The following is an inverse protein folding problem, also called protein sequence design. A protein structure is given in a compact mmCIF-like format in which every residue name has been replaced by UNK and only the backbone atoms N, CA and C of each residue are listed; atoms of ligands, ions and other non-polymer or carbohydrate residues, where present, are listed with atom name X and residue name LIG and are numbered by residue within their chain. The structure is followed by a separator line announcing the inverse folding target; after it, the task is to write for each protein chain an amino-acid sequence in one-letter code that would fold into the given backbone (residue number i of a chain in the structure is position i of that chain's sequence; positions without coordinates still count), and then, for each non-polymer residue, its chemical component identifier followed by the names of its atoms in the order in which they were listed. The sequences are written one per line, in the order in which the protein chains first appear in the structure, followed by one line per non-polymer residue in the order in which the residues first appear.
data_IF_325455495964
#
_entry.id   IF_325455495964
#
_cell.length_a   1.000
_cell.length_b   1.000
_cell.length_c   1.000
_cell.angle_alpha   90.00
_cell.angle_beta   90.00
_cell.angle_gamma   90.00
#
_symmetry.space_group_name_H-M   'P 1'
#
loop_
_entity.id
_entity.type
_entity.pdbx_description
1 polymer ?
#
# COMPACT_ATOMS: atom_id res chain seq x y z
N UNK A 1 4.84 -20.53 7.08
CA UNK A 1 5.92 -19.37 7.17
C UNK A 1 5.70 -18.62 8.17
N UNK A 2 6.66 -17.61 8.43
CA UNK A 2 6.22 -16.85 9.13
C UNK A 2 5.24 -15.33 9.04
N UNK A 3 4.96 -14.42 9.73
CA UNK A 3 3.72 -13.38 8.56
C UNK A 3 4.92 -12.48 8.00
N UNK A 4 4.72 -11.90 7.19
CA UNK A 4 5.72 -10.83 6.42
C UNK A 4 6.10 -9.29 7.63
N UNK A 5 6.70 -9.08 8.66
CA UNK A 5 6.87 -7.63 9.23
C UNK A 5 6.86 -6.47 8.13
N UNK A 6 6.02 -5.93 8.14
CA UNK A 6 5.53 -5.05 7.16
C UNK A 6 6.03 -3.39 8.23
N UNK A 7 6.48 -2.49 7.46
CA UNK A 7 6.99 -1.24 8.63
C UNK A 7 5.91 0.05 7.49
N UNK A 8 5.65 0.48 8.61
CA UNK A 8 4.99 1.99 7.75
C UNK A 8 5.36 2.89 8.43
N UNK A 9 6.43 3.78 7.94
CA UNK A 9 7.32 5.14 9.06
C UNK A 9 5.64 6.52 8.60
N UNK A 10 5.71 6.38 9.78
CA UNK A 10 4.31 7.33 10.32
C UNK A 10 5.86 8.76 10.60
N UNK A 11 5.28 9.92 9.58
CA UNK A 11 6.12 11.11 8.76
C UNK A 11 5.29 11.60 8.60
N UNK A 12 4.55 13.21 8.32
CA UNK A 12 4.09 14.17 7.89
C UNK A 12 4.15 13.48 6.50
N UNK A 13 3.01 13.07 5.94
CA UNK A 13 2.41 12.57 4.63
C UNK A 13 1.81 12.77 3.89
N UNK A 14 1.21 12.76 2.57
CA UNK A 14 0.05 12.57 1.69
C UNK A 14 -0.60 10.86 2.62
N UNK A 15 -1.75 11.43 3.05
CA UNK A 15 -2.53 10.01 3.42
C UNK A 15 -2.49 8.64 2.52
N UNK A 16 -2.78 9.26 1.39
CA UNK A 16 -3.19 8.40 0.33
C UNK A 16 -2.26 7.11 -0.12
N UNK A 17 -0.90 7.54 -0.02
CA UNK A 17 0.94 7.30 -0.39
C UNK A 17 0.97 6.34 0.56
N UNK A 18 0.06 6.35 1.63
CA UNK A 18 0.36 4.97 2.54
C UNK A 18 -1.03 4.05 2.89
N UNK A 19 -1.86 4.59 3.21
CA UNK A 19 -2.88 3.75 3.24
C UNK A 19 -3.90 3.36 2.05
N UNK A 20 -3.78 3.87 0.54
CA UNK A 20 -4.37 3.03 -0.39
C UNK A 20 -3.40 1.88 -0.69
N UNK A 21 -1.56 1.77 -0.83
CA UNK A 21 -0.96 0.83 -0.70
C UNK A 21 -0.91 -0.26 0.68
N UNK A 22 -1.76 0.34 1.33
CA UNK A 22 -1.86 -1.06 2.96
C UNK A 22 -3.37 -1.58 2.71
N UNK A 23 -3.82 -0.88 2.29
CA UNK A 23 -5.77 -1.62 1.75
C UNK A 23 -5.59 -2.49 0.43
N UNK A 24 -4.45 -2.39 -0.25
CA UNK A 24 -4.18 -3.15 -1.12
C UNK A 24 -3.90 -4.39 -0.14
N UNK A 25 -2.46 -4.10 0.25
CA UNK A 25 -2.00 -5.61 1.13
C UNK A 25 -3.22 -6.13 2.09
N UNK A 26 -3.86 -5.38 2.79
CA UNK A 26 -4.56 -5.66 3.51
C UNK A 26 -6.13 -6.77 3.43
N UNK A 27 -6.49 -6.50 1.94
CA UNK A 27 -7.32 -6.62 1.47
C UNK A 27 -6.97 -8.23 0.67
N UNK A 28 -5.78 -8.24 0.38
CA UNK A 28 -5.41 -9.10 -0.27
C UNK A 28 -4.09 -10.51 0.95
N UNK A 29 -4.64 -10.16 1.97
CA UNK A 29 -4.57 -10.74 3.48
C UNK A 29 -5.04 -12.08 3.21
N UNK A 30 -4.61 -13.33 3.46
CA UNK A 30 -5.38 -14.66 4.29
C UNK A 30 -6.16 -14.69 5.54
N UNK A 31 -6.37 -13.67 6.27
CA UNK A 31 -7.17 -12.82 7.25
C UNK A 31 -8.57 -12.84 6.40
N UNK A 32 -8.12 -11.45 5.69
CA UNK A 32 -9.18 -10.91 5.16
C UNK A 32 -10.34 -11.85 3.94
N UNK A 33 -9.50 -12.18 3.23
CA UNK A 33 -9.69 -13.18 2.13
C UNK A 33 -10.46 -14.44 2.96
N UNK A 34 -10.36 -14.89 3.40
CA UNK A 34 -11.24 -16.12 4.81
C UNK A 34 -12.45 -15.49 5.22
N UNK A 35 -12.21 -14.10 5.39
CA UNK A 35 -13.31 -12.99 6.04
C UNK A 35 -14.55 -13.02 4.96
N UNK A 36 -13.96 -12.63 3.89
CA UNK A 36 -14.79 -12.85 2.64
C UNK A 36 -15.58 -14.44 2.33
N UNK A 37 -14.94 -14.82 2.05
CA UNK A 37 -15.52 -16.62 1.97
C UNK A 37 -16.80 -16.56 2.89
N UNK A 38 -16.36 -16.27 4.21
CA UNK A 38 -17.38 -16.70 5.36
C UNK A 38 -18.87 -15.83 4.59
N UNK A 39 -18.52 -14.73 4.31
CA UNK A 39 -19.54 -13.49 4.39
C UNK A 39 -20.39 -13.85 3.01
N UNK A 40 -19.47 -14.25 1.89
CA UNK A 40 -20.26 -14.42 0.54
C UNK A 40 -21.02 -16.05 0.67
N UNK A 41 -20.49 -17.16 1.76
CA UNK A 41 -20.74 -18.33 1.73
C UNK A 41 -20.23 -19.44 0.38
N UNK A 42 -19.13 -18.69 -0.74
CA UNK A 42 -18.90 -19.94 -1.54
C UNK A 42 -17.41 -19.98 -0.94
N UNK A 43 -16.51 -20.97 -1.62
CA UNK A 43 -15.37 -21.12 -1.37
C UNK A 43 -14.49 -20.74 -2.36
N UNK A 44 -13.11 -19.71 -1.69
CA UNK A 44 -12.44 -18.75 -1.96
C UNK A 44 -11.13 -19.19 -2.36
N UNK A 45 -10.86 -20.48 -3.54
CA UNK A 45 -9.84 -21.45 -3.30
C UNK A 45 -8.64 -20.62 -3.42
N UNK A 46 -8.49 -19.23 -3.41
CA UNK A 46 -7.07 -18.88 -3.80
C UNK A 46 -6.84 -18.02 -2.47
N UNK A 47 -7.66 -18.05 -1.82
CA UNK A 47 -7.75 -17.56 -0.24
C UNK A 47 -6.49 -17.85 0.66
N UNK A 48 -5.73 -19.28 0.55
CA UNK A 48 -5.02 -19.62 1.27
C UNK A 48 -3.50 -19.22 0.76
N UNK A 49 -3.53 -18.34 -0.50
CA UNK A 49 -2.14 -17.62 -1.54
C UNK A 49 -2.36 -16.15 -1.15
N UNK A 50 -3.04 -15.77 -0.06
CA UNK A 50 -3.50 -14.14 0.27
C UNK A 50 -1.59 -14.37 1.10
N UNK A 51 -1.53 -12.86 1.47
CA UNK A 51 -0.83 -12.73 2.26
C UNK A 51 -0.91 -12.80 4.43
N UNK A 52 0.14 -13.37 4.12
CA UNK A 52 0.26 -13.67 5.75
C UNK A 52 1.44 -12.52 6.12
N UNK A 53 0.72 -11.35 7.04
CA UNK A 53 1.12 -10.01 7.22
C UNK A 53 0.98 -9.36 8.65
N UNK A 54 2.20 -9.08 9.10
CA UNK A 54 1.80 -7.60 10.61
C UNK A 54 2.04 -6.89 9.71
N UNK A 55 1.52 -5.41 9.85
CA UNK A 55 1.34 -4.33 9.88
C UNK A 55 2.03 -3.42 11.13
N UNK A 56 3.67 -2.78 11.06
CA UNK A 56 3.36 -1.66 11.96
C UNK A 56 3.76 -0.66 11.54
N UNK A 57 2.92 0.38 12.19
CA UNK A 57 3.24 1.68 12.08
C UNK A 57 3.97 2.34 12.76
N UNK A 58 4.93 3.35 12.39
CA UNK A 58 6.12 3.49 13.45
C UNK A 58 6.15 5.01 13.46
N UNK A 59 6.17 5.38 14.49
CA UNK A 59 6.14 6.29 15.04
C UNK A 59 7.40 7.17 15.67
N UNK A 60 7.98 8.45 15.57
CA UNK A 60 8.82 8.62 16.59
C UNK A 60 8.81 8.20 17.86
N UNK A 61 7.36 9.05 18.45
CA UNK A 61 6.61 8.62 19.57
C UNK A 61 5.21 7.85 19.31
N UNK A 62 4.81 7.13 20.54
CA UNK A 62 3.24 7.05 20.51
C UNK A 62 2.01 7.80 20.17
N UNK A 63 2.38 9.07 19.86
CA UNK A 63 1.27 10.45 19.99
C UNK A 63 1.01 10.57 18.33
N UNK A 64 1.85 9.92 17.75
CA UNK A 64 1.20 9.50 16.20
C UNK A 64 1.72 10.87 15.41
N UNK A 65 0.71 10.94 13.90
CA UNK A 65 0.70 11.86 12.81
C UNK A 65 -0.66 12.39 12.43
N UNK A 66 -0.31 13.76 12.07
CA UNK A 66 -2.12 13.81 11.50
C UNK A 66 -1.58 14.17 10.18
N UNK A 67 -2.06 13.48 8.82
CA UNK A 67 -1.91 13.74 7.79
C UNK A 67 -3.08 14.76 7.13
N UNK A 68 -2.87 14.52 5.39
CA UNK A 68 -3.89 14.82 4.98
C UNK A 68 -5.56 14.91 5.54
N UNK A 69 -6.31 15.72 5.24
CA UNK A 69 -7.75 15.95 5.66
C UNK A 69 -7.79 15.67 7.12
N UNK A 70 -7.24 16.28 8.14
CA UNK A 70 -7.15 15.91 9.63
C UNK A 70 -7.04 14.61 10.05
N UNK A 71 -6.56 13.64 9.21
CA UNK A 71 -6.55 11.92 9.50
C UNK A 71 -5.54 12.18 10.16
N UNK A 72 -6.02 11.04 11.73
CA UNK A 72 -4.87 10.95 12.57
C UNK A 72 -4.17 9.46 12.54
N UNK A 73 -3.26 8.96 12.17
CA UNK A 73 -2.72 7.65 12.55
C UNK A 73 -1.63 7.60 13.68
N UNK A 74 -2.43 6.77 14.42
CA UNK A 74 -2.14 6.18 15.66
C UNK A 74 -0.72 5.09 15.61
N UNK A 75 0.32 5.31 16.30
CA UNK A 75 2.08 4.24 15.84
C UNK A 75 1.28 2.86 16.41
N UNK A 76 1.94 1.90 16.42
CA UNK A 76 1.99 0.76 16.72
C UNK A 76 2.97 0.11 17.48
N UNK A 77 4.14 1.20 17.10
CA UNK A 77 5.39 1.01 17.75
C UNK A 77 6.10 2.12 17.39
N UNK A 78 7.50 2.62 18.32
CA UNK A 78 8.44 3.54 17.83
C UNK A 78 9.78 2.99 17.19
N UNK A 79 10.40 4.42 16.86
CA UNK A 79 11.49 3.95 15.75
C UNK A 79 12.41 3.24 16.81
N UNK A 80 12.25 3.72 18.05
CA UNK A 80 13.17 2.77 19.89
C UNK A 80 12.79 1.20 19.48
N UNK A 81 11.76 0.84 19.15
CA UNK A 81 11.13 -0.29 20.15
C UNK A 81 10.57 -1.24 18.69
N UNK A 82 10.62 -0.97 17.17
CA UNK A 82 10.53 -1.14 16.40
C UNK A 82 11.34 -2.83 16.13
N UNK A 83 10.02 -4.34 15.59
CA UNK A 83 10.62 -5.34 15.49
C UNK A 83 11.77 -5.42 14.33
N UNK A 84 12.59 -6.12 13.70
CA UNK A 84 12.96 -6.17 12.37
C UNK A 84 11.88 -6.22 11.54
N UNK A 85 12.43 -5.91 10.80
CA UNK A 85 10.98 -5.72 9.45
C UNK A 85 12.10 -6.44 7.99
N UNK A 86 10.76 -6.87 7.23
CA UNK A 86 11.11 -7.74 6.14
C UNK A 86 10.82 -6.19 4.67
N UNK A 87 10.11 -5.35 4.95
CA UNK A 87 9.59 -4.46 4.36
C UNK A 87 9.48 -3.30 4.83
N UNK A 88 9.71 -1.94 4.59
CA UNK A 88 9.59 -0.19 5.09
C UNK A 88 8.89 0.23 3.81
N UNK A 89 7.72 0.99 3.91
CA UNK A 89 7.43 1.80 3.30
C UNK A 89 7.27 2.78 3.98
N UNK A 90 7.27 4.30 2.99
CA UNK A 90 7.44 5.42 3.43
C UNK A 90 6.76 6.11 2.53
N UNK A 91 5.37 7.07 3.00
CA UNK A 91 4.79 7.86 2.10
C UNK A 91 5.65 9.14 1.92
N UNK A 92 5.09 10.12 0.74
CA UNK A 92 6.00 11.17 0.06
C UNK A 92 5.58 12.05 1.66
N UNK A 93 6.58 12.62 1.57
CA UNK A 93 7.20 13.43 2.88
C UNK A 93 6.18 14.94 2.23
N UNK A 94 6.01 15.82 3.25
CA UNK A 94 5.80 17.15 2.70
C UNK A 94 6.77 18.09 3.00
N UNK A 95 7.39 18.80 1.66
CA UNK A 95 7.85 19.31 1.40
C UNK A 95 9.30 19.93 2.84
N UNK A 96 8.54 20.43 3.60
CA UNK A 96 9.42 21.11 4.63
C UNK A 96 9.51 19.72 5.90
N UNK A 97 9.63 18.60 5.75
CA UNK A 97 9.82 17.52 6.43
C UNK A 97 11.17 16.83 5.60
N UNK A 98 11.18 16.87 4.18
CA UNK A 98 11.75 16.38 3.62
C UNK A 98 13.23 17.24 3.02
N UNK A 99 12.88 18.69 3.13
CA UNK A 99 14.24 19.55 3.62
C UNK A 99 14.94 19.42 4.97
N UNK A 100 14.16 19.35 5.71
CA UNK A 100 14.34 18.86 6.87
C UNK A 100 14.71 17.52 7.93
N UNK A 101 14.57 16.30 7.71
CA UNK A 101 14.50 15.41 7.73
C UNK A 101 14.54 15.44 9.44
N UNK A 102 14.09 15.20 10.53
CA UNK A 102 14.96 14.75 11.84
C UNK A 102 15.53 13.53 12.04
N UNK A 103 16.65 13.31 12.72
CA UNK A 103 17.86 12.71 12.97
C UNK A 103 17.25 11.54 13.08
N UNK A 104 15.75 11.24 13.77
CA UNK A 104 15.32 9.58 14.43
C UNK A 104 15.05 8.74 13.44
N UNK A 105 14.68 9.69 12.33
CA UNK A 105 13.83 8.92 10.84
C UNK A 105 15.34 8.56 9.90
N UNK A 106 15.99 9.67 10.18
CA UNK A 106 17.30 9.35 8.92
C UNK A 106 18.11 8.25 9.57
N UNK A 107 18.52 7.88 10.57
CA UNK A 107 18.98 7.43 11.64
C UNK A 107 18.57 5.64 11.30
N UNK A 108 16.82 6.07 11.80
CA UNK A 108 16.40 4.27 11.79
C UNK A 108 16.16 4.07 10.10
N UNK A 109 15.79 4.84 9.17
CA UNK A 109 15.90 4.13 7.78
C UNK A 109 17.68 3.43 7.66
N UNK A 110 18.70 4.42 7.89
CA UNK A 110 20.06 4.01 7.85
C UNK A 110 20.36 2.25 7.86
N UNK A 111 19.79 2.28 9.64
CA UNK A 111 20.12 1.68 10.37
C UNK A 111 19.37 0.10 9.86
N UNK A 112 18.38 0.14 8.94
CA UNK A 112 17.81 -0.93 8.95
C UNK A 112 17.46 -1.54 7.10
N UNK A 113 18.17 -0.08 6.25
CA UNK A 113 18.34 -0.98 4.63
C UNK A 113 19.03 -2.26 4.31
N UNK A 114 20.23 -2.13 4.91
CA UNK A 114 20.64 -3.53 4.52
C UNK A 114 19.97 -4.68 5.33
N UNK A 115 19.08 -4.77 6.17
CA UNK A 115 18.69 -5.93 6.46
C UNK A 115 17.10 -6.03 5.92
N UNK A 116 16.69 -4.88 5.36
CA UNK A 116 15.06 -5.12 4.86
C UNK A 116 15.36 -5.63 3.23
N UNK A 117 14.51 -7.07 2.87
CA UNK A 117 14.07 -6.95 2.03
C UNK A 117 13.35 -6.26 0.57
N UNK A 118 12.66 -5.34 0.96
CA UNK A 118 11.83 -4.23 0.39
C UNK A 118 12.52 -2.56 1.29
N UNK A 119 12.66 -1.69 0.51
CA UNK A 119 12.73 0.18 0.72
C UNK A 119 11.54 0.48 -0.16
N UNK A 120 10.37 0.76 0.15
CA UNK A 120 9.12 1.53 -1.11
C UNK A 120 9.39 3.04 -0.59
N UNK A 121 9.74 4.28 -1.43
CA UNK A 121 10.54 5.49 -1.20
C UNK A 121 9.77 6.24 -2.93
N UNK A 122 10.05 7.72 -2.73
CA UNK A 122 9.95 8.87 -3.87
C UNK A 122 10.68 9.67 -4.12
N UNK A 123 11.99 9.99 -4.76
CA UNK A 123 12.58 11.25 -4.66
C UNK A 123 13.16 12.10 -5.98
N UNK A 124 13.83 12.89 -6.24
CA UNK A 124 14.59 13.42 -7.00
C UNK A 124 16.14 14.16 -6.52
N UNK A 125 17.12 13.59 -7.29
CA UNK A 125 18.46 13.45 -7.27
C UNK A 125 18.82 13.33 -8.57
N UNK A 126 19.61 14.60 -9.10
CA UNK A 126 20.36 14.85 -10.04
C UNK A 126 21.48 13.12 -10.57
N UNK A 127 22.22 12.64 -9.65
CA UNK A 127 22.85 11.31 -9.91
C UNK A 127 22.01 10.12 -9.85
N UNK A 128 20.78 10.00 -9.76
CA UNK A 128 19.70 9.06 -9.67
C UNK A 128 19.41 9.15 -11.18
N UNK A 129 19.44 8.02 -11.91
CA UNK A 129 18.88 7.52 -13.05
C UNK A 129 17.47 7.72 -13.01
N UNK A 130 16.25 8.77 -13.52
CA UNK A 130 15.54 9.05 -13.20
C UNK A 130 14.06 7.92 -14.61
N UNK A 131 13.96 7.65 -14.01
CA UNK A 131 12.44 6.50 -15.38
C UNK A 131 11.07 7.50 -15.32
N UNK A 132 10.50 7.12 -16.60
CA UNK A 132 9.37 8.31 -16.49
C UNK A 132 8.37 7.11 -16.64
N UNK A 133 8.33 6.17 -15.67
CA UNK A 133 7.49 4.89 -15.56
C UNK A 133 6.22 5.17 -14.17
N UNK A 134 5.75 4.69 -14.38
CA UNK A 134 4.59 4.71 -13.14
C UNK A 134 5.21 4.56 -11.83
N UNK A 135 5.94 3.64 -11.67
CA UNK A 135 7.26 3.05 -10.62
C UNK A 135 8.26 2.41 -11.10
N UNK A 136 9.94 2.26 -10.81
CA UNK A 136 11.03 1.42 -10.98
C UNK A 136 11.30 0.74 -10.06
N UNK A 137 11.72 -0.51 -10.31
CA UNK A 137 12.28 -1.53 -9.07
C UNK A 137 13.64 -1.57 -9.38
N UNK A 138 14.79 -1.39 -8.34
CA UNK A 138 15.89 -1.18 -8.11
C UNK A 138 16.73 -2.38 -7.60
N UNK A 139 16.80 -3.55 -7.25
CA UNK A 139 16.90 -4.63 -6.14
C UNK A 139 16.04 -4.60 -5.18
N UNK A 140 16.65 -3.87 -4.27
CA UNK A 140 15.55 -4.08 -3.12
C UNK A 140 14.60 -2.88 -2.84
N UNK A 141 15.19 -1.58 -3.42
CA UNK A 141 13.92 -0.23 -3.94
C UNK A 141 13.13 -0.28 -5.00
N UNK A 142 11.43 -0.19 -4.16
CA UNK A 142 10.54 0.25 -5.16
C UNK A 142 10.12 1.93 -5.32
N UNK A 143 9.92 2.21 -6.19
CA UNK A 143 9.85 3.50 -5.77
C UNK A 143 8.75 3.90 -7.15
N UNK A 144 7.82 4.82 -7.21
CA UNK A 144 6.56 4.90 -7.51
C UNK A 144 6.48 6.51 -7.82
N UNK A 145 5.90 7.14 -8.35
CA UNK A 145 5.73 8.59 -9.02
C UNK A 145 5.00 8.98 -8.31
N UNK A 146 3.97 8.74 -8.11
CA UNK A 146 2.43 9.47 -7.10
C UNK A 146 1.95 8.64 -6.28
N UNK A 147 0.55 8.69 -5.65
CA UNK A 147 0.02 8.33 -5.00
C UNK A 147 -0.55 6.78 -5.35
N UNK A 148 -1.52 7.19 -6.36
CA UNK A 148 -2.12 6.22 -7.21
C UNK A 148 -1.16 5.20 -8.06
N UNK A 149 0.26 5.87 -8.58
CA UNK A 149 1.32 4.69 -9.32
C UNK A 149 1.87 3.83 -7.90
N UNK A 150 1.70 4.59 -6.52
CA UNK A 150 1.94 3.65 -5.10
C UNK A 150 0.93 2.47 -5.47
N UNK A 151 -0.05 2.70 -5.59
CA UNK A 151 -1.34 1.65 -5.59
C UNK A 151 -0.82 0.88 -6.34
N UNK A 152 -0.81 0.86 -7.71
CA UNK A 152 -0.75 -0.13 -8.95
C UNK A 152 0.62 -0.73 -8.87
N UNK A 153 1.39 0.09 -8.32
CA UNK A 153 2.96 -1.25 -7.80
C UNK A 153 2.84 -1.47 -6.64
N UNK A 154 1.51 -1.33 -5.81
CA UNK A 154 1.87 -2.39 -4.80
C UNK A 154 0.68 -3.68 -5.23
N UNK A 155 -0.49 -2.96 -5.92
CA UNK A 155 -1.31 -4.07 -6.60
C UNK A 155 -0.20 -5.15 -7.55
N UNK A 156 0.79 -4.95 -8.53
CA UNK A 156 1.53 -5.48 -9.29
C UNK A 156 2.79 -6.34 -8.36
N UNK A 157 2.76 -6.01 -7.47
CA UNK A 157 3.74 -6.84 -6.17
C UNK A 157 3.01 -8.09 -5.96
N UNK A 158 1.85 -7.68 -5.11
CA UNK A 158 0.57 -8.38 -4.90
C UNK A 158 0.60 -10.29 -6.08
N UNK A 159 -0.12 -9.29 -6.99
CA UNK A 159 -0.10 -10.36 -8.07
C UNK A 159 1.27 -11.01 -8.52
N UNK A 160 2.36 -10.38 -8.64
CA UNK A 160 3.39 -11.46 -8.95
C UNK A 160 4.25 -12.20 -7.39
N UNK A 161 3.26 -11.84 -6.29
CA UNK A 161 4.02 -12.58 -5.27
C UNK A 161 2.33 -13.95 -5.09
N UNK A 162 1.00 -13.47 -5.15
CA UNK A 162 0.29 -14.15 -4.21
C UNK A 162 -0.96 -14.96 -6.50
N UNK A 163 -0.13 -14.57 -7.55
CA UNK A 163 -1.01 -14.94 -8.37
C UNK A 163 -2.29 -13.43 -8.45
N UNK A 164 -2.59 -13.04 -9.74
CA UNK A 164 -3.88 -11.80 -10.29
C UNK A 164 -5.10 -12.82 -9.62
N UNK A 165 -5.89 -13.42 -9.30
CA UNK A 165 -7.27 -13.95 -8.15
C UNK A 165 -7.39 -13.74 -6.69
N UNK A 166 -5.71 -13.14 -6.74
CA UNK A 166 -5.72 -12.63 -4.98
C UNK A 166 -6.29 -11.64 -4.88
N UNK A 167 -5.92 -10.54 -5.39
CA UNK A 167 -6.07 -9.11 -5.39
C UNK A 167 -7.01 -8.64 -6.01
N UNK A 168 -7.67 -9.24 -7.07
CA UNK A 168 -8.93 -9.38 -7.76
C UNK A 168 -10.07 -8.92 -7.01
N UNK A 169 -10.67 -9.37 -5.63
CA UNK A 169 -11.20 -9.28 -4.76
C UNK A 169 -11.22 -7.74 -4.38
N UNK A 170 -10.51 -7.24 -4.17
CA UNK A 170 -10.24 -5.81 -4.00
C UNK A 170 -10.14 -4.94 -4.54
N UNK A 171 -9.79 -5.14 -6.20
CA UNK A 171 -10.75 -4.44 -7.31
C UNK A 171 -11.81 -4.37 -7.55
N UNK A 172 -12.67 -5.02 -7.09
CA UNK A 172 -13.88 -5.17 -7.56
C UNK A 172 -14.59 -4.52 -6.28
N UNK A 173 -14.21 -4.53 -5.03
CA UNK A 173 -15.01 -3.96 -3.44
C UNK A 173 -14.23 -1.97 -3.88
N UNK A 174 -13.42 -2.30 -4.25
CA UNK A 174 -12.57 -0.57 -4.82
C UNK A 174 -13.18 0.12 -5.89
N UNK A 175 -13.88 -0.78 -6.61
CA UNK A 175 -14.27 0.16 -7.96
C UNK A 175 -12.79 0.31 -8.41
N UNK A 176 -11.84 -0.22 -8.30
CA UNK A 176 -10.54 -0.05 -9.02
C UNK A 176 -9.70 -0.88 -10.17
N UNK A 177 -9.07 0.02 -10.97
CA UNK A 177 -8.83 -0.48 -11.92
C UNK A 177 -7.36 -0.45 -12.03
N UNK A 178 -6.40 -1.56 -11.77
CA UNK A 178 -5.14 -1.15 -11.78
C UNK A 178 -4.28 -0.85 -12.82
N UNK A 179 -3.58 -0.54 -12.72
CA UNK A 179 -2.45 0.03 -14.18
C UNK A 179 -0.90 -0.37 -13.89
N UNK A 180 -0.86 -1.02 -15.59
CA UNK A 180 0.97 -1.37 -15.29
C UNK A 180 1.94 -0.39 -15.11
N UNK A 181 2.88 -0.72 -15.19
CA UNK A 181 4.35 0.39 -15.40
C UNK A 181 4.49 0.85 -16.36
N UNK A 182 3.58 0.85 -17.00
CA UNK A 182 3.82 2.22 -18.30
C UNK A 182 2.17 3.23 -17.83
N UNK A 183 1.56 2.97 -16.93
CA UNK A 183 0.11 3.50 -16.71
C UNK A 183 -0.61 3.31 -17.37
N UNK A 184 -0.77 1.96 -18.29
CA UNK A 184 -2.35 1.50 -18.94
C UNK A 184 -2.83 0.32 -18.00
N UNK A 185 -4.11 0.40 -18.44
CA UNK A 185 -5.18 -0.93 -17.95
C UNK A 185 -3.94 -1.93 -17.79
N UNK A 186 -4.33 -2.81 -16.50
CA UNK A 186 -3.65 -3.94 -15.94
C UNK A 186 -4.10 -5.35 -16.67
N UNK A 187 -5.75 -4.54 -16.23
CA UNK A 187 -6.60 -5.75 -16.69
C UNK A 187 -7.15 -5.46 -18.18
N UNK A 188 -8.09 -7.12 -18.98
CA UNK A 188 -8.78 -6.29 -19.82
C UNK A 188 -10.38 -6.31 -19.29
N UNK A 189 -11.19 -5.45 -20.04
CA UNK A 189 -12.42 -5.26 -19.87
C UNK A 189 -13.31 -6.43 -19.53
N UNK A 190 -13.17 -7.45 -20.14
CA UNK A 190 -13.86 -9.20 -19.88
C UNK A 190 -13.12 -9.31 -18.43
N UNK A 191 -12.23 -8.98 -18.27
CA UNK A 191 -11.39 -9.63 -16.61
C UNK A 191 -12.47 -9.08 -15.28
N UNK A 192 -12.73 -7.81 -15.71
CA UNK A 192 -13.42 -6.92 -14.58
C UNK A 192 -14.62 -7.33 -14.22
N UNK A 193 -15.38 -7.85 -14.99
CA UNK A 193 -16.71 -9.07 -14.94
C UNK A 193 -17.59 -7.79 -14.49
N UNK A 194 -17.78 -6.64 -14.42
CA UNK A 194 -18.81 -5.49 -14.29
C UNK A 194 -19.86 -4.93 -15.33
N UNK A 195 -20.61 -6.16 -15.19
CA UNK A 195 -22.29 -5.81 -15.70
C UNK A 195 -22.29 -4.27 -14.94
N UNK A 196 -23.24 -3.44 -15.68
CA UNK A 196 -24.02 -2.44 -15.09
C UNK A 196 -25.20 -2.78 -13.85
N UNK A 197 -24.94 -4.23 -13.12
CA UNK A 197 -26.23 -4.34 -12.21
C UNK A 197 -25.24 -5.02 -10.77
N UNK A 198 -24.08 -5.28 -11.15
CA UNK A 198 -23.35 -5.74 -10.15
C UNK A 198 -22.45 -4.76 -8.42
N UNK A 199 -23.66 -4.57 -8.02
CA UNK A 199 -23.01 -3.65 -6.78
C UNK A 199 -22.30 -2.53 -6.86
N UNK A 200 -22.40 -2.02 -7.49
CA UNK A 200 -21.81 -0.60 -7.96
C UNK A 200 -23.25 0.20 -7.22
N UNK A 201 -23.76 0.61 -5.74
CA UNK A 201 -24.81 1.18 -4.87
C UNK A 201 -24.20 2.56 -4.68
N UNK A 202 -24.47 3.79 -5.59
CA UNK A 202 -25.03 4.86 -5.43
C UNK A 202 -26.51 5.30 -5.65
N UNK A 203 -26.55 5.66 -4.26
CA UNK A 203 -27.83 6.34 -3.69
C UNK A 203 -27.91 7.55 -4.12
N UNK A 204 -28.99 8.34 -4.45
CA UNK A 204 -29.93 9.42 -4.66
C UNK A 204 -30.55 10.41 -3.46
N UNK A 205 -30.79 10.66 -2.84
CA UNK A 205 -32.26 11.30 -2.28
C UNK A 205 -32.64 11.28 -3.35
N UNK A 206 -34.68 11.05 -3.19
CA UNK A 206 -35.44 12.13 -3.62
C UNK A 206 -35.48 13.19 -2.92
N UNK A 207 -36.12 13.84 -3.19
CA UNK A 207 -36.84 15.27 -3.17
C UNK A 207 -37.82 15.13 -3.66
N UNK A 208 -38.70 14.57 -2.23
CA UNK A 208 -40.00 14.86 -2.00
C UNK A 208 -40.62 15.93 -2.13
N UNK A 209 -41.09 16.99 -3.45
CA UNK A 209 -42.14 17.32 -3.85
C UNK A 209 -43.32 18.46 -3.30
#
# INVERSE_FOLDING_TARGET
MAPIQFGILLIPFQVLDVVGPVDILSSSSITYLKKNQEHIGEPLEFANRGLDIQFHYIGDTMDGITGTANCTIKPTTTCATCPKLDYLLIGEPYADLFLNVPDVFANFIRDRVDGLQGLIWQRLKPEVNWSSQQWAVDGKFWTAGGAIAGMDMFENWVTEKCGQDVPETGYLALDFEPRDVNGKPALSQEVIGLGPNDGRWAFRYHNEA
#
